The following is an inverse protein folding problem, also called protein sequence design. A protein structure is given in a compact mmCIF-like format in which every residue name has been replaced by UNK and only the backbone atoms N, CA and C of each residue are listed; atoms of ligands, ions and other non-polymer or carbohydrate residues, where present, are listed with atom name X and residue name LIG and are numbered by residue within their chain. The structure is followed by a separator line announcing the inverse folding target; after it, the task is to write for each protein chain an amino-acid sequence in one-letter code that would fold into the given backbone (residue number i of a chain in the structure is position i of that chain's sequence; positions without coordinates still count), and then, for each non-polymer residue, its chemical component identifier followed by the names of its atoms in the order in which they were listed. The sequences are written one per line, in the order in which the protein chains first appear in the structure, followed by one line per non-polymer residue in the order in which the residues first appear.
data_IF_596927275972
#
_entry.id   IF_596927275972
#
_cell.length_a   1.000
_cell.length_b   1.000
_cell.length_c   1.000
_cell.angle_alpha   90.00
_cell.angle_beta   90.00
_cell.angle_gamma   90.00
#
_symmetry.space_group_name_H-M   'P 1'
#
loop_
_entity.id
_entity.type
_entity.pdbx_description
1 polymer ?
#
# COMPACT_ATOMS: atom_id res chain seq x y z
N UNK A 1 -31.45 2.10 39.57
CA UNK A 1 -31.21 3.48 39.67
C UNK A 1 -30.35 3.69 40.59
N UNK A 2 -29.09 4.38 40.64
CA UNK A 2 -28.83 5.47 41.29
C UNK A 2 -29.60 6.24 42.62
N UNK A 3 -29.12 6.58 43.74
CA UNK A 3 -29.99 6.95 44.64
C UNK A 3 -30.96 8.24 44.06
N UNK A 4 -30.19 8.89 42.99
CA UNK A 4 -30.34 10.52 42.91
C UNK A 4 -31.23 10.87 41.35
N UNK A 5 -31.66 9.09 41.17
CA UNK A 5 -32.69 9.18 39.86
C UNK A 5 -31.94 8.86 38.35
N UNK A 6 -30.28 8.86 38.47
CA UNK A 6 -29.43 8.48 37.60
C UNK A 6 -29.71 6.90 37.00
N UNK A 7 -29.75 6.39 35.84
CA UNK A 7 -29.35 5.13 35.47
C UNK A 7 -28.12 5.34 34.45
N UNK A 8 -27.79 3.85 34.69
CA UNK A 8 -26.86 3.90 33.89
C UNK A 8 -26.81 1.77 33.35
N UNK A 9 -26.65 2.12 31.78
CA UNK A 9 -26.65 0.43 31.56
C UNK A 9 -25.62 0.55 30.56
N UNK A 10 -24.74 -0.65 30.39
CA UNK A 10 -24.03 -1.12 29.15
C UNK A 10 -24.45 -1.78 28.14
N UNK A 11 -24.88 -1.95 27.18
CA UNK A 11 -25.28 -2.26 26.15
C UNK A 11 -24.27 -2.78 24.76
N UNK A 12 -23.82 -3.75 24.98
CA UNK A 12 -23.24 -4.57 23.56
C UNK A 12 -24.05 -3.84 21.71
N UNK A 13 -23.36 -3.11 21.40
CA UNK A 13 -24.45 -2.76 20.16
C UNK A 13 -23.47 -3.76 18.72
N UNK A 14 -24.40 -3.62 18.03
CA UNK A 14 -23.89 -4.28 16.89
C UNK A 14 -23.48 -2.97 15.54
N UNK A 15 -22.80 -3.13 14.76
CA UNK A 15 -22.41 -2.17 13.34
C UNK A 15 -23.79 -2.46 12.88
N UNK A 16 -23.87 -1.08 11.93
CA UNK A 16 -24.82 -0.71 11.72
C UNK A 16 -25.78 0.01 12.39
N UNK A 17 -26.83 0.85 11.57
CA UNK A 17 -27.99 1.66 12.71
C UNK A 17 -28.43 1.09 14.50
N UNK A 18 -28.83 1.59 14.78
CA UNK A 18 -29.11 1.59 15.92
C UNK A 18 -29.85 2.33 16.18
N UNK A 19 -30.94 2.47 17.53
CA UNK A 19 -32.03 3.06 18.27
C UNK A 19 -32.08 2.73 19.64
N UNK A 20 -31.87 4.02 20.65
CA UNK A 20 -31.97 3.85 21.84
C UNK A 20 -33.05 4.59 22.30
N UNK A 21 -33.88 3.72 23.06
CA UNK A 21 -35.14 4.63 24.20
C UNK A 21 -34.96 4.15 25.08
N UNK A 22 -35.29 4.98 26.78
CA UNK A 22 -35.64 4.66 27.66
C UNK A 22 -36.83 4.86 28.07
N UNK A 23 -37.21 3.33 29.06
CA UNK A 23 -38.85 3.49 29.40
C UNK A 23 -39.06 3.52 30.90
N UNK A 24 -39.61 4.31 31.51
CA UNK A 24 -39.96 4.11 32.96
C UNK A 24 -41.28 3.84 33.34
N UNK A 25 -41.50 3.01 34.19
CA UNK A 25 -42.76 2.47 34.94
C UNK A 25 -42.90 3.29 35.94
N UNK A 26 -43.86 3.51 37.08
CA UNK A 26 -44.73 3.56 38.26
C UNK A 26 -44.87 2.30 39.22
N UNK A 27 -44.88 2.70 40.18
CA UNK A 27 -45.31 1.42 40.90
C UNK A 27 -47.47 1.60 40.89
N UNK A 28 -47.96 2.34 40.05
CA UNK A 28 -49.18 2.10 39.68
C UNK A 28 -49.43 1.50 38.24
N UNK A 29 -47.90 1.43 37.43
CA UNK A 29 -47.77 0.95 36.12
C UNK A 29 -48.18 1.54 35.02
N UNK A 30 -48.18 3.34 35.34
CA UNK A 30 -48.05 4.19 34.39
C UNK A 30 -47.22 3.74 33.78
N UNK A 31 -46.61 3.88 32.43
CA UNK A 31 -45.47 3.96 31.54
C UNK A 31 -45.33 4.64 30.27
N UNK A 32 -44.21 5.65 30.72
CA UNK A 32 -43.51 6.76 29.78
C UNK A 32 -42.34 6.23 29.10
N UNK A 33 -41.65 6.85 27.74
CA UNK A 33 -41.05 6.36 27.26
C UNK A 33 -40.33 7.56 26.81
N UNK A 34 -39.22 7.50 26.45
CA UNK A 34 -38.18 8.61 26.00
C UNK A 34 -38.56 9.16 24.33
N UNK A 35 -37.84 10.07 23.60
CA UNK A 35 -37.72 10.11 22.43
C UNK A 35 -36.54 9.15 21.93
N UNK A 36 -36.04 8.89 20.17
CA UNK A 36 -35.37 7.78 20.06
C UNK A 36 -33.92 8.71 20.09
N UNK A 37 -32.99 8.04 20.60
CA UNK A 37 -31.53 8.33 19.63
C UNK A 37 -31.45 7.50 18.69
N UNK A 38 -31.21 7.64 17.76
CA UNK A 38 -30.46 7.20 16.25
C UNK A 38 -29.72 7.48 16.20
N UNK A 39 -28.29 6.57 15.55
CA UNK A 39 -27.17 6.43 15.37
C UNK A 39 -26.74 5.26 14.95
N UNK A 40 -25.55 5.24 13.91
CA UNK A 40 -24.78 4.34 13.19
C UNK A 40 -23.35 4.13 13.64
N UNK A 41 -23.37 2.56 14.20
CA UNK A 41 -21.67 2.36 14.59
C UNK A 41 -21.07 1.53 13.51
N UNK A 42 -19.78 1.95 13.56
CA UNK A 42 -18.92 0.89 12.34
C UNK A 42 -17.61 1.42 13.36
N UNK A 43 -17.17 -0.38 13.77
CA UNK A 43 -15.59 -0.54 14.21
C UNK A 43 -14.52 -1.13 13.23
N UNK A 44 -14.82 -1.42 11.87
CA UNK A 44 -13.93 -1.54 11.27
C UNK A 44 -13.61 -0.99 10.58
N UNK A 45 -12.11 -0.78 9.95
CA UNK A 45 -11.36 -0.05 9.25
C UNK A 45 -11.94 -0.30 7.54
N UNK A 46 -11.72 0.43 6.22
CA UNK A 46 -11.71 0.06 5.28
C UNK A 46 -10.53 -0.77 4.96
N UNK A 47 -11.14 -1.58 3.80
CA UNK A 47 -10.21 -2.56 3.36
C UNK A 47 -9.51 -2.05 2.43
N UNK A 48 -8.03 -1.74 2.52
CA UNK A 48 -7.49 -1.30 1.81
C UNK A 48 -6.09 -2.39 1.13
N UNK A 49 -5.86 -2.36 -0.11
CA UNK A 49 -4.89 -3.11 -0.99
C UNK A 49 -3.58 -2.14 -1.24
N UNK A 50 -2.82 -3.40 -1.60
CA UNK A 50 -1.32 -2.64 -2.53
C UNK A 50 -0.70 -3.50 -3.11
N UNK A 51 0.24 -3.53 -3.99
CA UNK A 51 0.64 -4.27 -5.03
C UNK A 51 1.97 -3.27 -6.00
N UNK A 52 2.84 -3.53 -6.32
CA UNK A 52 3.52 -3.35 -7.41
C UNK A 52 2.61 -3.60 -8.78
N UNK A 53 2.93 -2.42 -9.72
CA UNK A 53 2.35 -2.40 -10.66
C UNK A 53 3.10 -3.24 -11.62
N UNK A 54 4.06 -3.69 -11.33
CA UNK A 54 5.13 -4.26 -12.06
C UNK A 54 6.30 -5.14 -11.25
N UNK A 55 6.95 -6.24 -10.96
CA UNK A 55 7.88 -7.18 -10.24
C UNK A 55 8.82 -7.33 -11.70
N UNK A 56 9.72 -6.56 -12.26
CA UNK A 56 10.42 -6.40 -13.58
C UNK A 56 11.97 -7.35 -13.52
N UNK A 57 12.31 -7.58 -11.98
CA UNK A 57 13.23 -8.71 -11.69
C UNK A 57 12.85 -9.65 -12.70
N UNK A 58 14.01 -11.22 -12.42
CA UNK A 58 13.49 -12.27 -13.62
C UNK A 58 12.98 -12.98 -12.57
N UNK A 59 12.70 -12.80 -11.20
CA UNK A 59 11.23 -13.67 -10.64
C UNK A 59 10.23 -12.59 -10.43
N UNK A 60 9.11 -13.20 -10.90
CA UNK A 60 7.72 -12.88 -10.47
C UNK A 60 6.96 -12.30 -9.33
N UNK A 61 7.65 -12.92 -8.47
CA UNK A 61 7.62 -13.15 -6.83
C UNK A 61 8.27 -12.36 -6.22
N UNK A 62 9.46 -12.12 -6.09
CA UNK A 62 10.77 -11.57 -4.97
C UNK A 62 10.44 -10.19 -5.04
N UNK A 63 9.63 -9.56 -5.39
CA UNK A 63 9.64 -8.26 -5.65
C UNK A 63 10.71 -7.19 -5.93
N UNK A 64 11.35 -7.43 -6.75
CA UNK A 64 12.57 -7.08 -7.22
C UNK A 64 12.44 -6.35 -8.12
N UNK A 65 12.51 -4.73 -8.11
CA UNK A 65 11.61 -3.95 -9.36
C UNK A 65 12.76 -2.90 -9.66
N UNK A 66 12.75 -1.97 -11.08
CA UNK A 66 13.46 -1.11 -11.76
C UNK A 66 12.55 -0.17 -11.72
N UNK A 67 10.92 -0.36 -11.55
CA UNK A 67 9.94 0.57 -11.27
C UNK A 67 9.62 0.48 -9.79
N UNK A 68 9.56 1.35 -8.72
CA UNK A 68 8.92 1.23 -7.95
C UNK A 68 7.63 1.88 -7.57
N UNK A 69 6.58 1.99 -9.26
CA UNK A 69 5.58 2.63 -9.00
C UNK A 69 4.73 1.09 -8.52
N UNK A 70 3.74 1.91 -7.54
CA UNK A 70 2.57 1.16 -6.77
C UNK A 70 1.20 1.25 -7.25
N UNK A 71 0.32 0.71 -7.41
CA UNK A 71 -1.35 0.41 -7.26
C UNK A 71 -1.55 -0.49 -6.31
N UNK A 72 -3.41 -0.35 -6.10
CA UNK A 72 -3.97 -0.59 -4.98
C UNK A 72 -5.62 0.22 -4.94
N UNK A 73 -6.67 -0.38 -4.01
CA UNK A 73 -7.44 -0.43 -3.88
C UNK A 73 -8.18 -0.04 -2.95
N UNK A 74 -8.98 0.87 -2.17
CA UNK A 74 -9.46 1.66 -1.12
C UNK A 74 -10.76 2.06 -1.46
N UNK A 75 -10.70 3.22 -0.10
CA UNK A 75 -12.30 4.08 -0.21
C UNK A 75 -11.94 4.89 -1.53
N UNK A 76 -13.40 4.66 -2.09
CA UNK A 76 -13.34 5.70 -3.05
C UNK A 76 -13.36 7.23 -3.03
N UNK A 77 -13.05 7.88 -3.75
CA UNK A 77 -12.59 9.42 -3.33
C UNK A 77 -12.15 9.99 -2.15
N UNK A 78 -11.74 9.04 -1.63
CA UNK A 78 -10.23 9.36 -0.04
C UNK A 78 -9.26 9.66 -0.56
N UNK A 79 -8.22 10.01 0.17
CA UNK A 79 -7.11 10.06 0.04
C UNK A 79 -6.40 9.23 0.67
N UNK A 80 -5.52 8.68 0.63
CA UNK A 80 -4.35 7.83 0.66
C UNK A 80 -3.34 7.89 1.30
N UNK A 81 -3.33 7.91 2.75
CA UNK A 81 -1.65 8.54 3.35
C UNK A 81 -0.78 7.06 3.15
N UNK A 82 0.23 7.95 2.40
CA UNK A 82 1.81 6.77 2.43
C UNK A 82 3.03 7.06 3.70
N UNK A 83 2.76 5.99 4.00
CA UNK A 83 4.93 5.88 4.65
C UNK A 83 5.52 5.59 4.25
N UNK A 84 6.80 5.66 3.78
CA UNK A 84 7.62 5.22 3.59
C UNK A 84 8.83 4.98 4.24
N UNK A 85 9.24 3.83 4.67
CA UNK A 85 10.59 3.52 5.34
C UNK A 85 10.19 3.92 6.83
N UNK A 86 9.01 3.98 7.41
CA UNK A 86 8.39 4.67 8.60
C UNK A 86 7.80 6.25 8.20
N UNK A 87 8.74 6.95 7.50
CA UNK A 87 8.47 8.42 7.35
C UNK A 87 7.11 8.64 6.43
N UNK A 88 6.85 9.35 6.99
CA UNK A 88 5.41 9.75 6.91
C UNK A 88 5.18 10.70 4.97
N UNK A 89 4.95 10.21 3.97
CA UNK A 89 5.47 11.00 2.79
C UNK A 89 4.60 12.21 2.68
N UNK A 90 5.03 13.21 2.37
CA UNK A 90 4.82 14.57 1.97
C UNK A 90 3.39 14.51 0.97
N UNK A 91 3.65 13.83 -0.09
CA UNK A 91 2.55 12.96 -1.05
C UNK A 91 1.51 12.47 -0.77
N UNK A 92 0.53 12.73 -0.90
CA UNK A 92 -0.97 11.93 -0.74
C UNK A 92 -1.12 11.80 -2.25
N UNK A 93 -2.07 10.58 -2.45
CA UNK A 93 -3.04 9.92 -3.43
C UNK A 93 -4.30 10.04 -3.62
N UNK A 94 -5.29 10.27 -4.03
CA UNK A 94 -6.41 9.94 -3.76
C UNK A 94 -7.21 9.06 -4.96
N UNK A 95 -7.63 8.02 -4.04
CA UNK A 95 -8.49 6.76 -4.91
C UNK A 95 -9.38 7.45 -5.86
N UNK A 96 -9.85 6.94 -6.93
CA UNK A 96 -11.16 7.37 -7.64
C UNK A 96 -12.36 6.64 -7.54
N UNK A 97 -12.79 7.14 -8.06
CA UNK A 97 -14.60 6.72 -7.54
C UNK A 97 -14.87 5.23 -7.78
N UNK A 98 -13.93 4.36 -7.78
CA UNK A 98 -14.27 3.04 -8.07
C UNK A 98 -13.30 2.33 -6.86
N UNK A 99 -12.33 3.30 -6.17
CA UNK A 99 -11.16 3.38 -4.95
C UNK A 99 -10.02 2.56 -5.68
N UNK A 100 -9.64 2.70 -6.78
CA UNK A 100 -8.47 2.57 -7.58
C UNK A 100 -7.42 3.85 -7.21
N UNK A 101 -6.12 3.34 -6.75
CA UNK A 101 -5.30 4.45 -6.71
C UNK A 101 -3.52 3.77 -7.13
N UNK A 102 -3.08 4.73 -7.32
CA UNK A 102 -1.38 4.47 -7.81
C UNK A 102 -0.46 5.43 -7.28
N UNK A 103 0.50 5.23 -7.50
CA UNK A 103 1.57 5.74 -6.59
C UNK A 103 3.09 5.68 -7.23
N UNK A 104 3.76 6.28 -7.28
CA UNK A 104 4.85 6.13 -7.12
C UNK A 104 6.25 7.37 -6.92
N UNK A 105 6.93 6.57 -5.82
CA UNK A 105 7.93 7.01 -4.84
C UNK A 105 9.19 7.28 -6.24
N UNK A 106 9.44 9.23 -5.49
CA UNK A 106 10.72 9.56 -6.05
C UNK A 106 11.49 9.88 -5.15
N UNK A 107 12.92 9.63 -5.41
CA UNK A 107 13.82 9.44 -5.19
C UNK A 107 14.47 8.24 -3.65
N UNK A 108 13.79 7.06 -4.11
CA UNK A 108 14.29 6.05 -3.54
C UNK A 108 15.56 5.65 -3.79
N UNK A 109 16.46 5.72 -3.27
CA UNK A 109 18.06 4.67 -3.44
C UNK A 109 17.58 3.58 -3.83
N UNK A 110 18.65 2.38 -4.63
CA UNK A 110 18.39 1.05 -4.83
C UNK A 110 18.70 0.35 -3.73
N UNK A 111 17.87 -0.65 -3.06
CA UNK A 111 17.64 -1.55 -1.96
C UNK A 111 16.62 -1.84 -1.65
N UNK A 112 16.81 -2.53 -0.35
CA UNK A 112 15.03 -2.33 0.41
C UNK A 112 13.78 -1.62 0.86
N UNK A 113 12.71 -1.27 0.60
CA UNK A 113 11.88 -0.15 1.15
C UNK A 113 10.27 -0.92 1.34
N UNK A 114 9.81 -0.23 2.45
CA UNK A 114 8.27 -0.66 2.71
C UNK A 114 7.82 0.36 2.81
N UNK A 115 6.53 0.71 1.68
CA UNK A 115 5.38 1.34 2.03
C UNK A 115 4.84 1.20 2.74
N UNK A 116 3.66 1.98 3.67
CA UNK A 116 2.17 1.62 3.89
C UNK A 116 1.29 2.85 3.37
N UNK A 117 0.25 2.24 2.71
CA UNK A 117 -1.17 2.77 2.40
C UNK A 117 -2.37 2.58 3.48
N UNK A 118 -2.71 3.91 3.65
CA UNK A 118 -3.99 4.20 4.89
C UNK A 118 -4.90 4.89 4.36
N UNK A 119 -6.09 4.84 5.37
CA UNK A 119 -6.93 5.37 4.98
C UNK A 119 -7.87 5.20 6.09
N UNK A 120 -8.53 6.59 6.45
CA UNK A 120 -9.54 6.35 8.23
C UNK A 120 -11.36 6.67 7.07
N UNK A 121 -12.05 5.99 7.55
CA UNK A 121 -13.30 6.19 7.30
C UNK A 121 -14.05 7.45 7.97
N UNK A 122 -15.14 7.78 7.76
CA UNK A 122 -15.94 8.79 8.50
C UNK A 122 -16.25 8.89 9.87
N UNK A 123 -16.05 7.62 10.16
CA UNK A 123 -16.49 6.74 11.73
C UNK A 123 -14.97 6.92 12.79
N UNK A 124 -13.78 7.28 11.67
CA UNK A 124 -12.69 7.62 12.71
C UNK A 124 -11.71 5.89 12.48
N UNK A 125 -12.24 4.82 11.53
CA UNK A 125 -11.66 3.83 11.72
C UNK A 125 -10.62 3.53 10.48
N UNK A 126 -9.34 2.86 10.84
CA UNK A 126 -7.96 3.22 10.00
C UNK A 126 -7.70 1.81 9.54
N UNK A 127 -7.77 1.83 8.06
CA UNK A 127 -7.39 0.82 7.18
C UNK A 127 -6.45 1.07 6.39
N UNK A 128 -5.29 -0.09 6.47
CA UNK A 128 -4.17 0.12 5.89
C UNK A 128 -3.68 -1.21 5.03
N UNK A 129 -2.68 -1.23 4.16
CA UNK A 129 -2.27 -2.31 3.63
C UNK A 129 -0.47 -1.80 3.47
N UNK A 130 0.09 -3.07 3.66
CA UNK A 130 1.93 -2.43 3.55
C UNK A 130 2.78 -3.77 2.39
N UNK A 131 3.46 -3.22 1.74
CA UNK A 131 3.93 -3.69 0.39
C UNK A 131 5.98 -3.62 0.90
N UNK A 132 6.41 -4.66 0.98
CA UNK A 132 7.83 -4.35 0.79
C UNK A 132 8.31 -4.87 -0.49
N UNK A 133 9.62 -4.00 -0.84
CA UNK A 133 10.49 -4.39 -1.90
C UNK A 133 11.83 -4.03 -1.92
N UNK A 134 12.58 -4.62 -3.44
CA UNK A 134 13.44 -4.35 -3.34
C UNK A 134 13.68 -3.52 -5.06
N UNK A 135 14.13 -2.11 -4.93
CA UNK A 135 14.39 -1.09 -5.40
C UNK A 135 16.11 -1.54 -6.32
N UNK A 136 16.33 -1.67 -7.38
CA UNK A 136 17.58 -2.19 -8.51
C UNK A 136 17.34 -1.55 -9.88
N UNK A 137 17.74 -0.32 -9.84
CA UNK A 137 17.73 0.72 -11.04
C UNK A 137 18.75 0.59 -12.15
N UNK A 138 19.91 -0.31 -11.09
CA UNK A 138 21.69 -0.25 -11.74
C UNK A 138 21.40 -1.35 -12.70
N UNK A 139 21.81 -1.04 -14.02
CA UNK A 139 22.51 -1.69 -14.96
C UNK A 139 23.51 -2.05 -14.59
N UNK A 140 24.04 -3.64 -14.92
CA UNK A 140 25.34 -3.84 -15.33
C UNK A 140 26.09 -3.72 -16.03
N UNK A 141 27.29 -3.06 -15.81
CA UNK A 141 28.38 -2.25 -16.54
C UNK A 141 28.94 -3.70 -17.64
N UNK A 142 28.62 -4.04 -18.45
CA UNK A 142 28.87 -4.67 -19.72
C UNK A 142 30.54 -4.31 -20.35
N UNK A 143 31.33 -5.40 -19.91
CA UNK A 143 32.61 -4.97 -20.70
C UNK A 143 32.63 -4.79 -22.17
N UNK A 144 33.82 -4.35 -22.18
CA UNK A 144 33.98 -4.32 -23.92
C UNK A 144 33.96 -5.43 -24.66
N UNK A 145 33.33 -6.29 -25.52
CA UNK A 145 34.14 -7.46 -26.04
C UNK A 145 35.67 -7.02 -26.88
N UNK A 146 36.42 -7.56 -26.87
CA UNK A 146 37.66 -7.99 -27.36
C UNK A 146 37.85 -9.47 -28.20
N UNK A 147 38.89 -9.14 -29.41
CA UNK A 147 39.13 -10.04 -29.89
C UNK A 147 40.28 -10.83 -29.26
N UNK A 148 39.97 -12.42 -29.08
CA UNK A 148 41.14 -13.33 -28.50
C UNK A 148 42.71 -12.97 -29.41
N UNK A 149 43.70 -12.54 -28.64
CA UNK A 149 45.05 -12.93 -29.82
C UNK A 149 45.02 -14.08 -30.94
N UNK A 150 44.68 -15.22 -30.92
CA UNK A 150 44.37 -15.95 -31.78
C UNK A 150 43.95 -16.06 -32.89
N UNK A 151 42.28 -14.93 -32.51
CA UNK A 151 42.08 -14.67 -33.81
C UNK A 151 41.87 -12.92 -34.42
N UNK A 152 42.59 -12.51 -33.17
CA UNK A 152 43.47 -11.18 -34.14
C UNK A 152 44.29 -11.34 -35.07
N UNK A 153 44.25 -11.77 -36.56
CA UNK A 153 45.06 -12.76 -37.26
C UNK A 153 46.07 -10.99 -38.13
N UNK A 154 45.46 -9.93 -37.51
CA UNK A 154 46.05 -8.91 -38.54
C UNK A 154 47.78 -8.87 -38.50
N UNK A 155 48.38 -7.66 -38.41
CA UNK A 155 49.69 -7.56 -38.10
C UNK A 155 50.09 -7.49 -36.81
N UNK A 156 49.05 -7.07 -36.01
CA UNK A 156 48.90 -7.26 -34.40
C UNK A 156 48.38 -8.08 -33.99
N UNK A 157 48.27 -8.22 -32.92
CA UNK A 157 47.74 -9.64 -32.04
C UNK A 157 46.43 -8.71 -31.12
N UNK A 158 46.92 -7.24 -30.92
CA UNK A 158 46.04 -6.54 -30.18
C UNK A 158 45.24 -5.24 -30.77
N UNK A 159 45.21 -5.18 -31.88
CA UNK A 159 44.46 -4.45 -32.51
C UNK A 159 43.06 -4.37 -33.18
N UNK A 160 42.37 -5.25 -32.82
CA UNK A 160 41.25 -6.00 -33.35
C UNK A 160 41.31 -6.36 -35.30
N UNK A 161 41.49 -6.41 -35.95
CA UNK A 161 42.13 -6.65 -36.86
C UNK A 161 42.18 -8.13 -37.20
N UNK A 162 41.06 -8.54 -38.47
CA UNK A 162 40.95 -10.21 -38.51
C UNK A 162 41.04 -10.56 -39.28
N UNK A 163 41.04 -12.18 -40.29
CA UNK A 163 40.65 -12.21 -41.44
C UNK A 163 40.03 -13.59 -41.69
N UNK A 164 40.06 -13.91 -40.18
CA UNK A 164 39.34 -15.25 -39.36
C UNK A 164 37.68 -15.01 -39.93
N UNK A 165 37.13 -16.01 -40.58
CA UNK A 165 35.68 -15.90 -40.68
C UNK A 165 34.99 -16.40 -39.12
N UNK A 166 35.06 -16.86 -38.48
CA UNK A 166 35.32 -17.83 -37.40
C UNK A 166 35.97 -16.96 -35.73
N UNK A 167 35.99 -15.94 -35.66
CA UNK A 167 36.60 -15.16 -34.68
C UNK A 167 35.68 -15.45 -33.22
N UNK A 168 36.99 -15.42 -32.28
CA UNK A 168 36.57 -15.53 -30.75
C UNK A 168 36.98 -14.43 -30.15
N UNK A 169 36.22 -14.04 -29.03
CA UNK A 169 35.88 -12.64 -28.26
C UNK A 169 36.44 -13.42 -26.62
N UNK A 170 36.49 -12.03 -26.11
CA UNK A 170 36.40 -12.30 -24.52
C UNK A 170 35.56 -10.89 -24.16
#
# INVERSE_FOLDING_TARGET
MQGDGSWSSTVTLNNGPNTLTARVSDAAGNIATSGAVVYTLSTTGPTVTEALVADTGTSVTDHVTANPTLNGTGLANTVVHLTIDGVLSTTTVTADAQGAWSFTPSGLADGPHTIVASQTDSFGNTGSASLSFTLDTTAPSGGTPDLTAGSDSGSSNSDNITSATSPSFT
#
